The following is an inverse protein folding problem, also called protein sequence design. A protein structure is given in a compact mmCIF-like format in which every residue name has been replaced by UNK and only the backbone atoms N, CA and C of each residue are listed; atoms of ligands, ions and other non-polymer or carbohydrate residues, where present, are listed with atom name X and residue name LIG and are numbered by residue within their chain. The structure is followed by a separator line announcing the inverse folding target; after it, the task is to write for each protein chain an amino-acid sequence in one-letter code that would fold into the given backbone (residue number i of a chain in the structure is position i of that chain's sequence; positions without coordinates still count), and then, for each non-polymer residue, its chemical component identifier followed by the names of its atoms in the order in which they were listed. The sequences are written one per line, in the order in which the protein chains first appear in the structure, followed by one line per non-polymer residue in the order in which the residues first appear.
data_IF_395441849980
#
_entry.id   IF_395441849980
#
_cell.length_a   1.000
_cell.length_b   1.000
_cell.length_c   1.000
_cell.angle_alpha   90.00
_cell.angle_beta   90.00
_cell.angle_gamma   90.00
#
_symmetry.space_group_name_H-M   'P 1'
#
loop_
_entity.id
_entity.type
_entity.pdbx_description
1 polymer ?
#
# COMPACT_ATOMS: atom_id res chain seq x y z
N UNK A 1 -18.72 -3.68 -5.26
CA UNK A 1 -18.09 -3.68 -6.20
C UNK A 1 -17.26 -5.57 -6.39
N UNK A 2 -18.11 -6.42 -6.64
CA UNK A 2 -17.86 -7.97 -6.40
C UNK A 2 -16.40 -8.07 -6.50
N UNK A 3 -16.11 -9.13 -5.71
CA UNK A 3 -14.49 -9.95 -5.56
C UNK A 3 -14.26 -10.55 -7.20
N UNK A 4 -13.39 -9.65 -7.84
CA UNK A 4 -13.39 -10.21 -9.55
C UNK A 4 -12.78 -11.91 -8.98
N UNK A 5 -13.20 -12.27 -10.01
CA UNK A 5 -12.91 -14.10 -9.71
C UNK A 5 -10.65 -13.87 -9.60
N UNK A 6 -10.33 -14.25 -8.78
CA UNK A 6 -8.94 -14.33 -8.42
C UNK A 6 -8.38 -14.89 -9.85
N UNK A 7 -9.13 -15.79 -10.46
CA UNK A 7 -8.00 -16.35 -11.86
C UNK A 7 -8.79 -15.48 -13.06
N UNK A 8 -9.70 -14.38 -12.89
CA UNK A 8 -9.95 -13.49 -13.94
C UNK A 8 -8.84 -12.34 -13.67
N UNK A 9 -8.86 -11.78 -12.20
CA UNK A 9 -7.65 -10.71 -12.27
C UNK A 9 -6.08 -11.47 -12.35
N UNK A 10 -5.56 -12.51 -12.29
CA UNK A 10 -4.52 -12.96 -12.61
C UNK A 10 -3.97 -12.73 -14.40
N UNK A 11 -5.22 -13.44 -14.64
CA UNK A 11 -5.02 -13.17 -16.08
C UNK A 11 -5.31 -12.02 -16.49
N UNK A 12 -5.83 -11.22 -15.85
CA UNK A 12 -5.70 -9.31 -16.36
C UNK A 12 -4.16 -9.14 -16.08
N UNK A 13 -3.58 -9.57 -14.63
CA UNK A 13 -2.44 -9.00 -14.34
C UNK A 13 -1.25 -9.26 -15.59
N UNK A 14 -1.41 -10.79 -16.26
CA UNK A 14 -0.19 -11.21 -16.84
C UNK A 14 -0.36 -10.44 -17.93
N UNK A 15 -1.77 -9.73 -18.66
CA UNK A 15 -1.93 -9.11 -19.96
C UNK A 15 -1.11 -7.83 -19.80
N UNK A 16 -1.86 -7.19 -18.75
CA UNK A 16 -1.43 -5.74 -18.49
C UNK A 16 0.06 -5.37 -18.09
N UNK A 17 0.74 -6.14 -17.61
CA UNK A 17 2.00 -6.09 -17.51
C UNK A 17 2.65 -6.25 -18.68
N UNK A 18 2.35 -7.19 -19.51
CA UNK A 18 3.20 -7.69 -20.72
C UNK A 18 2.61 -6.46 -22.00
N UNK A 19 1.48 -5.77 -21.84
CA UNK A 19 1.29 -4.70 -22.87
C UNK A 19 1.62 -3.16 -22.62
N UNK A 20 1.60 -2.94 -21.22
CA UNK A 20 2.56 -2.08 -20.80
C UNK A 20 4.07 -2.13 -20.66
N UNK A 21 4.53 -3.03 -20.96
CA UNK A 21 6.21 -2.83 -20.69
C UNK A 21 6.53 -2.97 -19.46
N UNK A 22 5.97 -3.60 -18.09
CA UNK A 22 6.38 -3.41 -17.05
C UNK A 22 7.26 -4.51 -16.64
N UNK A 23 8.33 -4.32 -16.51
CA UNK A 23 9.91 -4.78 -16.31
C UNK A 23 9.79 -5.43 -14.50
N UNK A 24 9.01 -4.99 -13.90
CA UNK A 24 9.85 -4.86 -12.49
C UNK A 24 8.16 -4.72 -11.92
N UNK A 25 8.18 -5.89 -10.27
CA UNK A 25 6.57 -5.94 -9.79
C UNK A 25 7.25 -6.16 -8.08
N UNK A 26 6.96 -5.04 -7.77
CA UNK A 26 6.95 -5.12 -6.12
C UNK A 26 6.28 -6.04 -5.62
N UNK A 27 6.70 -6.72 -4.42
CA UNK A 27 5.60 -7.36 -4.02
C UNK A 27 6.34 -6.87 -2.62
N UNK A 28 4.68 -6.47 -2.35
CA UNK A 28 4.67 -5.79 -0.59
C UNK A 28 3.64 -6.45 0.21
N UNK A 29 4.28 -6.25 1.03
CA UNK A 29 3.41 -6.50 2.25
C UNK A 29 3.75 -5.91 3.87
N UNK A 30 3.20 -5.72 5.12
CA UNK A 30 3.49 -5.62 6.10
C UNK A 30 3.82 -6.18 7.48
N UNK A 31 5.06 -5.35 8.04
CA UNK A 31 5.40 -6.59 9.10
C UNK A 31 4.41 -5.88 10.47
N UNK A 32 4.15 -6.68 11.68
CA UNK A 32 3.07 -5.95 13.05
C UNK A 32 3.24 -4.74 13.36
N UNK A 33 4.41 -4.07 13.24
CA UNK A 33 4.89 -2.63 13.70
C UNK A 33 4.36 -1.55 12.39
N UNK A 34 3.32 -2.46 11.38
CA UNK A 34 2.92 -1.35 10.09
C UNK A 34 4.20 -0.69 9.50
N UNK A 35 5.10 -1.61 9.26
CA UNK A 35 6.07 -1.23 8.61
C UNK A 35 6.11 -1.71 7.38
N UNK A 36 5.96 -1.27 5.93
CA UNK A 36 5.88 -1.73 4.87
C UNK A 36 6.96 -2.57 4.35
N UNK A 37 7.30 -3.51 3.99
CA UNK A 37 8.29 -4.67 3.41
C UNK A 37 7.95 -4.74 1.55
N UNK A 38 9.04 -5.23 1.24
CA UNK A 38 9.04 -5.46 -0.48
C UNK A 38 10.29 -6.03 -0.54
N UNK A 39 9.97 -7.06 -1.52
CA UNK A 39 11.40 -7.59 -2.21
C UNK A 39 10.82 -7.13 -3.94
N UNK A 40 11.30 -7.20 -5.00
CA UNK A 40 10.74 -7.57 -6.65
C UNK A 40 11.08 -8.62 -7.44
N UNK A 41 10.19 -8.69 -7.48
CA UNK A 41 10.55 -9.66 -9.16
C UNK A 41 10.39 -9.20 -10.87
N UNK A 42 11.15 -10.18 -11.37
CA UNK A 42 11.13 -9.83 -12.67
C UNK A 42 9.53 -10.24 -13.68
N UNK A 43 9.11 -9.65 -14.70
CA UNK A 43 8.06 -10.21 -14.93
C UNK A 43 8.13 -11.84 -15.78
N UNK A 44 9.17 -12.52 -15.86
CA UNK A 44 9.20 -13.99 -15.84
C UNK A 44 8.71 -14.63 -15.02
N UNK A 45 9.49 -14.01 -13.63
CA UNK A 45 8.57 -14.82 -12.01
C UNK A 45 7.39 -14.93 -12.04
N UNK A 46 6.43 -13.65 -12.99
CA UNK A 46 5.21 -12.87 -12.28
C UNK A 46 4.06 -14.59 -12.09
N UNK A 47 4.21 -15.46 -13.17
CA UNK A 47 3.00 -16.28 -13.31
C UNK A 47 3.13 -17.56 -12.24
N UNK A 48 4.37 -17.70 -11.91
CA UNK A 48 5.06 -18.82 -10.91
C UNK A 48 4.51 -18.08 -9.48
N UNK A 49 4.52 -16.84 -9.07
CA UNK A 49 4.81 -16.01 -8.18
C UNK A 49 3.04 -15.61 -7.94
N UNK A 50 1.99 -15.66 -8.86
CA UNK A 50 0.97 -15.59 -8.69
C UNK A 50 0.37 -16.53 -8.54
N UNK A 51 0.83 -17.97 -9.06
CA UNK A 51 0.17 -19.76 -8.33
C UNK A 51 1.10 -20.10 -6.95
N UNK A 52 2.11 -19.73 -7.04
CA UNK A 52 2.82 -20.58 -5.83
C UNK A 52 3.05 -19.26 -4.74
N UNK A 53 3.03 -18.47 -5.46
CA UNK A 53 3.53 -17.43 -4.41
C UNK A 53 5.47 -16.85 -4.59
N UNK A 54 5.75 -16.21 -3.40
CA UNK A 54 7.58 -16.36 -3.31
C UNK A 54 7.92 -16.57 -2.03
N UNK A 55 8.75 -17.68 -1.85
CA UNK A 55 9.50 -17.65 -0.44
C UNK A 55 10.41 -16.32 0.10
N UNK A 56 10.45 -16.49 1.05
CA UNK A 56 11.26 -15.37 1.76
C UNK A 56 11.78 -15.32 3.38
N UNK A 57 12.99 -15.54 3.65
CA UNK A 57 12.64 -15.35 5.04
C UNK A 57 12.03 -14.65 5.93
N UNK A 58 11.22 -15.38 6.82
CA UNK A 58 10.34 -14.33 7.93
C UNK A 58 11.46 -13.81 9.29
N UNK A 59 12.43 -14.62 9.58
CA UNK A 59 13.08 -14.12 10.95
C UNK A 59 13.39 -13.17 10.83
N UNK A 60 13.72 -12.16 9.45
CA UNK A 60 14.23 -11.22 9.31
C UNK A 60 12.55 -10.26 9.77
N UNK A 61 11.72 -10.69 9.83
CA UNK A 61 10.52 -9.44 9.89
C UNK A 61 10.04 -9.26 10.98
N UNK A 62 10.17 -8.83 11.96
CA UNK A 62 9.35 -7.75 13.17
C UNK A 62 8.54 -8.61 13.28
N UNK A 63 8.22 -9.80 14.23
CA UNK A 63 6.81 -10.53 14.94
C UNK A 63 6.33 -11.18 13.98
N UNK A 64 6.74 -11.90 13.16
CA UNK A 64 6.38 -12.96 12.10
C UNK A 64 7.07 -14.36 12.51
N UNK A 65 8.42 -14.76 12.42
CA UNK A 65 8.90 -16.22 12.91
C UNK A 65 10.02 -15.93 14.21
N UNK A 66 9.77 -16.79 15.00
CA UNK A 66 11.63 -17.65 15.62
C UNK A 66 12.08 -17.88 14.65
N UNK A 67 13.65 -17.98 14.86
CA UNK A 67 14.76 -18.23 14.01
C UNK A 67 14.55 -20.05 13.49
N UNK A 68 13.54 -20.32 14.38
CA UNK A 68 13.61 -22.26 13.74
C UNK A 68 12.43 -22.13 12.65
N UNK A 69 11.94 -20.94 12.63
CA UNK A 69 10.64 -21.33 11.24
C UNK A 69 10.26 -20.44 10.38
N UNK A 70 12.05 -19.69 10.09
CA UNK A 70 12.23 -18.95 9.14
C UNK A 70 11.70 -18.79 7.95
N UNK A 71 11.48 -19.96 6.94
CA UNK A 71 10.86 -19.74 5.82
C UNK A 71 9.25 -19.77 5.43
N UNK A 72 9.08 -18.91 4.40
CA UNK A 72 7.69 -18.12 4.59
C UNK A 72 7.26 -17.67 2.82
N UNK A 73 5.68 -17.58 2.78
CA UNK A 73 5.68 -17.73 1.31
C UNK A 73 4.97 -16.05 1.18
N UNK A 74 5.60 -15.11 0.53
CA UNK A 74 4.39 -13.88 0.04
C UNK A 74 3.99 -13.80 -1.09
N UNK A 75 2.53 -14.41 -0.95
CA UNK A 75 1.44 -14.68 -2.47
C UNK A 75 1.11 -13.42 -2.66
N UNK A 76 1.17 -12.69 -3.99
CA UNK A 76 0.69 -11.86 -4.58
C UNK A 76 -0.97 -11.65 -4.24
N UNK A 77 -1.74 -10.63 -4.27
CA UNK A 77 -2.95 -10.54 -4.27
C UNK A 77 -3.17 -9.81 -5.74
N UNK A 78 -3.68 -9.96 -6.77
CA UNK A 78 -3.70 -9.50 -7.97
C UNK A 78 -5.11 -8.73 -8.45
N UNK A 79 -5.87 -8.24 -7.15
CA UNK A 79 -7.12 -7.47 -6.67
C UNK A 79 -6.08 -6.16 -6.60
N UNK A 80 -4.80 -6.25 -5.61
CA UNK A 80 -4.15 -4.97 -5.51
C UNK A 80 -3.22 -4.75 -6.40
N UNK A 81 -3.39 -4.86 -7.95
CA UNK A 81 -2.15 -4.78 -8.86
C UNK A 81 -2.26 -3.00 -9.28
N UNK A 82 -1.55 -2.44 -9.26
CA UNK A 82 -1.13 -0.72 -9.22
C UNK A 82 0.32 -0.49 -9.77
N UNK A 83 0.22 0.21 -11.43
CA UNK A 83 1.07 0.84 -11.87
C UNK A 83 1.46 2.01 -10.72
N UNK A 84 3.51 2.01 -10.65
CA UNK A 84 3.56 2.86 -9.96
C UNK A 84 3.98 4.11 -11.34
N UNK A 85 3.74 5.32 -10.62
CA UNK A 85 3.96 6.46 -11.31
C UNK A 85 5.76 6.84 -11.21
N UNK A 86 6.21 6.69 -10.29
CA UNK A 86 7.45 6.75 -10.52
C UNK A 86 8.20 5.66 -10.89
N UNK A 87 9.45 6.16 -11.22
CA UNK A 87 11.05 5.14 -11.07
C UNK A 87 11.62 5.61 -12.97
N UNK A 88 11.98 4.83 -13.53
CA UNK A 88 12.73 5.10 -14.56
C UNK A 88 11.80 4.98 -15.77
N UNK A 89 12.22 6.34 -16.63
CA UNK A 89 11.21 6.38 -17.93
C UNK A 89 11.26 5.18 -19.06
N UNK A 90 12.60 4.30 -19.01
CA UNK A 90 12.89 3.54 -19.87
C UNK A 90 12.04 2.07 -19.70
N UNK A 91 11.17 1.56 -18.40
CA UNK A 91 10.79 0.44 -17.98
C UNK A 91 9.26 1.19 -17.21
N UNK A 92 8.55 0.31 -16.77
CA UNK A 92 7.75 0.69 -16.08
C UNK A 92 7.53 -0.09 -14.73
N UNK A 93 7.33 -0.10 -13.47
CA UNK A 93 7.23 -0.65 -12.60
C UNK A 93 5.89 -0.96 -11.59
N UNK A 94 5.42 -2.35 -11.33
CA UNK A 94 4.08 -2.15 -11.06
C UNK A 94 4.53 -2.57 -9.19
N UNK A 95 3.45 -2.74 -8.67
CA UNK A 95 3.39 -3.15 -7.35
C UNK A 95 2.15 -4.70 -6.93
N UNK A 96 2.00 -4.99 -5.56
CA UNK A 96 1.17 -5.97 -5.42
C UNK A 96 0.73 -6.19 -3.85
N UNK A 97 0.33 -5.81 -3.45
CA UNK A 97 0.47 -6.63 -1.93
C UNK A 97 0.65 -8.02 -1.86
N UNK A 98 0.78 -8.84 -0.98
CA UNK A 98 1.08 -9.85 -0.54
C UNK A 98 -0.04 -10.15 1.11
N UNK A 99 -0.36 -11.28 0.58
CA UNK A 99 -0.70 -12.29 1.95
C UNK A 99 0.54 -13.15 2.12
N UNK A 100 0.60 -12.95 3.68
CA UNK A 100 1.81 -13.76 3.99
C UNK A 100 0.89 -15.66 4.83
N UNK A 101 2.15 -16.15 3.95
CA UNK A 101 1.36 -17.48 4.18
C UNK A 101 2.77 -18.78 4.76
N UNK A 102 2.60 -19.97 5.70
CA UNK A 102 3.54 -20.84 5.98
C UNK A 102 3.49 -21.67 4.66
N UNK A 103 4.77 -22.36 4.38
CA UNK A 103 5.11 -23.38 3.57
C UNK A 103 3.84 -24.43 2.87
N UNK A 104 3.50 -24.16 2.45
CA UNK A 104 2.20 -25.54 2.15
C UNK A 104 0.90 -24.66 2.18
N UNK A 105 1.01 -23.13 2.24
CA UNK A 105 -0.07 -22.42 1.82
C UNK A 105 -1.38 -22.09 2.47
N UNK A 106 -0.78 -22.77 3.79
CA UNK A 106 -1.70 -21.91 4.88
C UNK A 106 -1.54 -20.58 5.44
N UNK A 107 -2.30 -19.51 5.54
CA UNK A 107 -2.37 -18.05 5.80
C UNK A 107 -1.62 -17.77 6.58
N UNK A 108 -0.78 -17.35 7.41
CA UNK A 108 -0.19 -16.84 8.38
C UNK A 108 -0.54 -15.97 9.41
N UNK A 109 -0.87 -16.58 10.34
CA UNK A 109 -2.05 -15.74 11.23
C UNK A 109 -1.59 -14.67 12.18
N UNK A 110 0.26 -14.52 12.37
CA UNK A 110 0.50 -12.94 12.62
C UNK A 110 0.53 -11.97 11.19
N UNK A 111 -0.02 -12.55 10.28
CA UNK A 111 0.41 -11.35 8.98
C UNK A 111 -1.19 -10.48 9.26
N UNK A 112 -0.77 -9.01 9.19
CA UNK A 112 -1.67 -8.00 9.79
C UNK A 112 -2.65 -7.52 8.63
N UNK A 113 -2.77 -8.26 7.31
CA UNK A 113 -3.83 -7.67 6.70
C UNK A 113 -5.22 -9.11 6.81
N UNK A 114 -4.11 -9.97 7.10
CA UNK A 114 -4.39 -11.57 7.48
C UNK A 114 -5.71 -11.20 8.21
N UNK A 115 -5.48 -11.21 8.99
CA UNK A 115 -5.85 -10.71 10.45
C UNK A 115 -7.12 -9.04 10.15
N UNK A 116 -6.85 -8.57 9.24
CA UNK A 116 -8.03 -7.31 9.11
C UNK A 116 -9.47 -8.95 8.06
N UNK A 117 -8.39 -9.41 7.46
CA UNK A 117 -9.59 -9.83 6.59
C UNK A 117 -10.18 -10.83 7.65
N UNK A 118 -9.93 -11.78 8.47
CA UNK A 118 -10.69 -12.67 9.65
C UNK A 118 -11.78 -11.83 10.08
N UNK A 119 -11.29 -10.57 10.83
CA UNK A 119 -12.28 -9.46 11.52
C UNK A 119 -13.19 -8.83 10.34
N UNK A 120 -12.96 -8.80 9.47
CA UNK A 120 -14.12 -8.21 8.21
C UNK A 120 -15.03 -9.27 7.94
N UNK A 121 -14.46 -10.45 7.70
CA UNK A 121 -15.34 -11.54 7.49
C UNK A 121 -16.61 -12.20 8.62
N UNK A 122 -15.73 -11.98 9.89
CA UNK A 122 -17.01 -11.98 10.86
C UNK A 122 -17.82 -10.86 10.95
N UNK A 123 -17.26 -9.86 10.81
CA UNK A 123 -18.21 -8.65 10.38
C UNK A 123 -19.68 -8.83 9.32
N UNK A 124 -18.95 -9.38 8.75
CA UNK A 124 -19.74 -9.54 7.47
C UNK A 124 -20.84 -10.83 7.77
N UNK A 125 -20.53 -11.83 8.70
CA UNK A 125 -21.36 -12.94 8.58
C UNK A 125 -22.17 -12.57 9.79
N UNK A 126 -21.93 -11.65 10.65
CA UNK A 126 -23.17 -11.20 11.37
C UNK A 126 -23.74 -9.99 10.62
N UNK A 127 -23.65 -9.60 9.08
CA UNK A 127 -25.07 -8.76 8.07
C UNK A 127 -24.54 -7.27 8.22
N UNK A 128 -22.85 -7.28 8.66
CA UNK A 128 -22.29 -5.67 8.96
C UNK A 128 -21.29 -5.74 7.54
N UNK A 129 -21.32 -4.20 6.58
CA UNK A 129 -20.52 -3.87 5.70
C UNK A 129 -19.52 -3.16 6.58
N UNK A 130 -18.22 -2.88 6.13
CA UNK A 130 -17.23 -1.99 7.80
C UNK A 130 -16.46 -1.20 6.66
N UNK A 131 -16.57 0.11 6.48
CA UNK A 131 -16.09 1.35 5.54
C UNK A 131 -15.23 1.80 6.55
N UNK A 132 -14.07 2.47 6.06
CA UNK A 132 -13.22 3.25 6.99
C UNK A 132 -12.93 4.53 6.11
N UNK A 133 -12.74 5.88 6.76
CA UNK A 133 -12.39 7.01 6.41
C UNK A 133 -11.07 7.73 7.20
N UNK A 134 -9.91 6.96 7.09
CA UNK A 134 -9.03 7.88 8.26
C UNK A 134 -8.45 9.11 7.62
N UNK A 135 -8.06 9.89 8.72
CA UNK A 135 -7.55 11.24 8.62
C UNK A 135 -5.57 10.95 9.24
N UNK A 136 -5.13 11.45 8.31
CA UNK A 136 -3.83 11.22 7.92
C UNK A 136 -3.45 12.52 8.30
N UNK A 137 -2.77 12.75 9.54
CA UNK A 137 -1.94 13.94 9.35
C UNK A 137 -0.69 13.96 9.36
N UNK A 138 0.42 14.91 8.87
CA UNK A 138 1.75 14.39 8.82
C UNK A 138 2.62 15.88 8.29
N UNK A 139 3.78 15.81 9.06
CA UNK A 139 4.85 16.89 8.68
C UNK A 139 5.64 17.04 7.74
N UNK A 140 6.23 17.82 7.12
CA UNK A 140 6.97 18.67 6.11
C UNK A 140 8.17 19.16 7.16
N UNK A 141 9.41 18.76 6.68
CA UNK A 141 10.94 19.60 7.52
C UNK A 141 11.14 19.63 6.12
N UNK A 142 12.17 20.51 6.53
CA UNK A 142 13.89 21.21 5.46
C UNK A 142 14.64 19.72 5.35
N UNK A 143 14.75 18.90 6.49
CA UNK A 143 15.45 18.19 5.94
C UNK A 143 15.23 16.56 7.49
N UNK A 144 16.04 15.50 6.76
CA UNK A 144 15.76 14.67 7.29
C UNK A 144 16.75 14.78 9.06
N UNK A 145 17.52 15.76 8.92
CA UNK A 145 18.38 15.56 10.05
C UNK A 145 17.54 16.57 11.20
N UNK A 146 17.25 17.11 10.82
CA UNK A 146 15.98 18.35 12.15
C UNK A 146 14.80 18.51 11.78
N UNK A 147 14.22 18.37 12.91
CA UNK A 147 12.24 18.61 12.83
C UNK A 147 12.45 20.30 12.54
N UNK A 148 13.05 21.15 11.76
CA UNK A 148 12.99 22.05 11.45
C UNK A 148 11.54 22.32 10.32
N UNK A 149 10.63 23.02 10.53
CA UNK A 149 9.76 22.85 9.71
C UNK A 149 9.38 23.95 8.64
N UNK A 150 8.92 23.67 7.50
CA UNK A 150 9.07 24.20 6.27
C UNK A 150 8.17 25.22 6.11
N UNK A 151 7.14 25.65 6.35
CA UNK A 151 6.22 26.82 6.53
C UNK A 151 6.07 27.01 8.43
N UNK A 152 5.47 28.22 8.38
CA UNK A 152 4.61 28.35 9.67
C UNK A 152 2.79 28.66 9.34
N UNK A 153 2.73 27.77 7.81
CA UNK A 153 0.95 28.19 8.06
C UNK A 153 0.00 27.65 9.50
N UNK A 154 -1.02 28.08 9.17
CA UNK A 154 -2.17 27.02 10.61
C UNK A 154 -3.24 26.55 9.70
N UNK A 155 -4.15 26.57 10.54
CA UNK A 155 -5.49 25.93 10.28
C UNK A 155 -5.99 25.98 9.16
N UNK A 156 -6.65 25.81 7.95
CA UNK A 156 -6.92 26.06 6.93
C UNK A 156 -6.41 27.35 6.50
N UNK A 157 -5.17 28.14 6.49
CA UNK A 157 -4.39 29.20 5.89
C UNK A 157 -4.33 28.30 4.61
N UNK A 158 -4.90 29.60 3.64
CA UNK A 158 -4.23 30.29 2.80
C UNK A 158 -3.06 31.15 3.04
N UNK A 159 -1.40 29.87 2.56
CA UNK A 159 -0.71 30.51 2.02
C UNK A 159 -0.37 31.21 1.25
N UNK A 160 0.55 31.83 0.51
CA UNK A 160 1.16 32.31 -0.60
C UNK A 160 2.20 31.02 -1.34
N UNK A 161 1.63 30.97 -2.72
CA UNK A 161 2.54 29.73 -3.23
C UNK A 161 3.71 29.21 -2.65
N UNK A 162 3.94 28.09 -1.92
CA UNK A 162 5.14 27.81 -1.39
C UNK A 162 5.05 26.48 -1.82
N UNK A 163 6.62 25.91 -1.18
CA UNK A 163 7.15 24.80 -1.33
C UNK A 163 6.20 23.51 -0.59
N UNK A 164 5.42 24.08 0.63
CA UNK A 164 4.61 22.43 0.92
C UNK A 164 3.15 22.81 0.42
N UNK A 165 2.84 23.46 0.06
CA UNK A 165 1.78 23.65 -1.15
C UNK A 165 1.85 22.64 -2.55
N UNK A 166 3.20 23.01 -3.31
CA UNK A 166 3.20 21.94 -4.49
C UNK A 166 3.96 20.59 -3.64
N UNK A 167 4.48 20.42 -2.87
CA UNK A 167 4.66 19.23 -2.12
C UNK A 167 3.22 18.07 -2.37
N UNK A 168 2.55 19.29 -1.11
CA UNK A 168 0.76 18.70 -1.23
C UNK A 168 0.64 18.07 -2.35
N UNK A 169 0.52 19.32 -3.23
CA UNK A 169 -0.47 19.15 -4.84
C UNK A 169 0.32 18.25 -5.62
N UNK A 170 1.72 17.69 -5.53
CA UNK A 170 2.25 16.67 -6.27
C UNK A 170 1.66 14.95 -5.59
N UNK A 171 1.80 15.06 -4.00
CA UNK A 171 1.23 13.71 -3.16
C UNK A 171 -0.37 13.43 -3.97
N UNK A 172 -0.92 14.75 -3.82
CA UNK A 172 -2.53 14.55 -4.27
C UNK A 172 -2.44 13.67 -6.11
N UNK A 173 -1.54 14.48 -6.72
CA UNK A 173 -1.89 14.28 -8.61
C UNK A 173 -0.93 12.30 -8.45
N UNK A 174 -0.21 12.32 -7.66
CA UNK A 174 0.47 10.99 -7.28
C UNK A 174 -0.51 9.86 -7.48
N UNK A 175 -1.36 9.93 -5.95
CA UNK A 175 -2.65 9.47 -5.24
C UNK A 175 -3.71 9.27 -6.46
N UNK A 176 -3.88 10.17 -7.03
CA UNK A 176 -5.09 9.98 -8.11
C UNK A 176 -5.03 9.39 -9.59
N UNK A 177 -3.50 9.44 -9.74
CA UNK A 177 -2.88 8.91 -10.59
C UNK A 177 -2.91 7.16 -10.56
N UNK A 178 -2.62 6.39 -9.12
CA UNK A 178 -2.61 5.89 -8.40
C UNK A 178 -4.12 4.68 -7.89
N UNK A 179 -5.40 5.86 -8.68
CA UNK A 179 -6.75 5.80 -7.85
C UNK A 179 -7.22 5.71 -6.96
N UNK A 180 -6.18 6.54 -6.11
CA UNK A 180 -6.56 6.71 -4.93
C UNK A 180 -7.39 8.16 -4.70
N UNK A 181 -8.79 8.20 -4.39
CA UNK A 181 -9.79 9.61 -4.07
C UNK A 181 -9.33 10.18 -3.37
N UNK A 182 -8.83 11.63 -3.54
CA UNK A 182 -8.48 12.53 -2.55
C UNK A 182 -10.18 13.26 -2.41
N UNK A 183 -10.31 13.60 -0.91
CA UNK A 183 -11.74 14.49 -0.66
C UNK A 183 -11.11 16.11 -0.85
N UNK A 184 -10.59 16.16 0.16
CA UNK A 184 -9.94 17.50 0.02
C UNK A 184 -8.16 17.39 0.90
N UNK A 185 -7.98 18.71 0.86
CA UNK A 185 -6.88 18.60 1.62
C UNK A 185 -6.47 20.16 2.36
N UNK A 186 -5.57 20.20 3.40
CA UNK A 186 -5.48 21.69 4.35
C UNK A 186 -3.93 21.71 4.67
N UNK A 187 -3.72 22.80 5.05
CA UNK A 187 -2.94 22.72 6.62
C UNK A 187 -3.76 22.87 7.90
N UNK A 188 -2.95 22.30 8.77
CA UNK A 188 -3.93 21.49 9.99
C UNK A 188 -3.14 22.61 11.01
N UNK A 189 -3.57 22.63 12.50
CA UNK A 189 -3.00 23.57 13.40
C UNK A 189 -2.02 23.75 13.45
N UNK A 190 -0.86 22.66 14.08
CA UNK A 190 0.76 23.29 14.13
C UNK A 190 1.30 24.29 12.16
N UNK A 191 2.39 24.72 12.90
CA UNK A 191 3.11 24.84 11.43
C UNK A 191 3.82 23.93 10.74
N UNK A 192 3.84 23.77 9.31
CA UNK A 192 3.78 22.68 8.40
C UNK A 192 3.44 21.52 8.75
N UNK A 193 2.33 20.85 9.77
CA UNK A 193 1.30 20.26 9.68
C UNK A 193 0.01 20.65 8.56
N UNK A 194 -0.19 18.81 7.93
CA UNK A 194 -0.92 19.12 6.74
C UNK A 194 -1.72 18.11 6.88
N UNK A 195 -2.60 17.71 6.31
CA UNK A 195 -3.76 16.69 5.75
C UNK A 195 -4.31 16.41 4.26
N UNK A 196 -4.46 15.48 4.07
CA UNK A 196 -4.78 15.26 2.76
C UNK A 196 -5.67 14.05 3.21
N UNK A 197 -7.21 14.29 2.97
CA UNK A 197 -8.62 13.91 3.67
C UNK A 197 -8.14 12.53 2.02
N UNK A 198 -8.93 11.10 2.27
CA UNK A 198 -8.98 10.12 1.34
C UNK A 198 -10.52 9.83 1.69
N UNK A 199 -11.04 9.79 0.41
CA UNK A 199 -12.85 9.07 0.11
C UNK A 199 -13.20 7.91 0.98
N UNK A 200 -13.78 7.84 1.79
CA UNK A 200 -13.81 6.59 2.52
C UNK A 200 -14.20 5.47 1.73
N UNK A 201 -13.32 4.50 1.65
CA UNK A 201 -13.70 2.56 0.90
C UNK A 201 -13.78 2.12 2.59
N UNK A 202 -13.97 0.73 1.63
CA UNK A 202 -13.84 -0.36 2.69
C UNK A 202 -12.82 -0.74 3.09
N UNK A 203 -12.84 -1.19 4.15
CA UNK A 203 -11.89 -1.30 5.22
C UNK A 203 -10.85 -2.14 4.76
N UNK A 204 -10.92 -3.12 4.06
CA UNK A 204 -9.19 -3.52 3.39
C UNK A 204 -8.37 -3.37 2.38
N UNK A 205 -9.43 -2.47 1.56
CA UNK A 205 -8.81 -1.40 0.08
C UNK A 205 -8.25 -0.23 0.74
N UNK A 206 -9.33 0.56 1.93
CA UNK A 206 -8.89 1.31 2.84
C UNK A 206 -7.28 1.31 3.42
N UNK A 207 -7.29 -0.05 4.01
CA UNK A 207 -5.73 -0.15 4.28
C UNK A 207 -4.74 -0.56 3.78
N UNK A 208 -4.90 -0.87 2.54
CA UNK A 208 -4.27 -1.01 1.36
C UNK A 208 -3.72 0.36 1.05
N UNK A 209 -4.78 1.32 1.05
CA UNK A 209 -4.63 2.64 0.36
C UNK A 209 -3.52 3.66 1.42
N UNK A 210 -3.70 3.39 2.58
CA UNK A 210 -3.25 4.22 4.19
C UNK A 210 -1.88 3.80 3.28
N UNK A 211 -1.29 2.44 3.17
CA UNK A 211 -0.08 2.23 2.90
C UNK A 211 0.92 2.55 1.68
N UNK A 212 0.05 2.89 0.98
CA UNK A 212 0.61 3.68 -0.04
C UNK A 212 0.32 4.75 -0.04
N UNK A 213 -0.06 5.56 0.41
CA UNK A 213 -0.23 6.73 1.03
C UNK A 213 0.84 7.54 1.91
N UNK A 214 1.42 6.88 2.83
CA UNK A 214 2.75 6.88 3.45
C UNK A 214 4.09 6.66 2.62
#
# INVERSE_FOLDING_TARGET
MGVKDRAESKDYVLKVVKEQNVRFIRLWFTDVLGFLKSFTITFEELETALEMGCGFDGSSIRGFARIDESDMVALPDPATFQMLPWGPKEYRTARMFCDICWPGGQPFEGDPRYVLKRNLKRAADMGYTFNVGPELEYFYFQSSESPQFLDQGGYFDLTPPDLATDLKRETILVMEEMGINVEYSHHEVAPSQHEIDLRYTDALTMADNVMTYR
#
